data_IF_465981147492
#
_entry.id   IF_465981147492
#
_cell.length_a   1.000
_cell.length_b   1.000
_cell.length_c   1.000
_cell.angle_alpha   90.00
_cell.angle_beta   90.00
_cell.angle_gamma   90.00
#
_symmetry.space_group_name_H-M   'P 1'
#
loop_
_entity.id
_entity.type
_entity.pdbx_description
1 polymer ?
#
# COMPACT_ATOMS: atom_id res chain seq x y z
N UNK A 1 23.07 17.62 -3.57
CA UNK A 1 21.95 16.35 -3.69
C UNK A 1 22.68 15.21 -2.92
N UNK A 2 21.64 14.68 -1.89
CA UNK A 2 21.64 13.40 -1.45
C UNK A 2 22.17 12.41 -1.93
N UNK A 3 22.78 11.38 -1.21
CA UNK A 3 23.15 10.12 -2.11
C UNK A 3 22.24 8.98 -2.12
N UNK A 4 22.70 7.63 -2.61
CA UNK A 4 21.92 6.73 -2.00
C UNK A 4 22.18 6.19 -0.66
N UNK A 5 22.82 6.24 0.07
CA UNK A 5 23.81 6.03 1.06
C UNK A 5 23.15 6.77 2.01
N UNK A 6 22.65 8.18 2.15
CA UNK A 6 21.74 8.91 2.75
C UNK A 6 20.15 8.25 2.37
N UNK A 7 19.60 7.94 1.44
CA UNK A 7 18.13 7.54 1.46
C UNK A 7 18.13 5.87 2.00
N UNK A 8 19.44 5.20 1.74
CA UNK A 8 19.40 4.02 2.79
C UNK A 8 19.57 4.23 4.11
N UNK A 9 20.59 4.99 4.61
CA UNK A 9 20.79 5.39 6.26
C UNK A 9 18.73 6.08 6.45
N UNK A 10 18.65 6.77 5.94
CA UNK A 10 16.90 6.99 6.18
C UNK A 10 16.16 6.09 6.47
N UNK A 11 16.15 4.96 5.19
CA UNK A 11 15.39 4.02 5.64
C UNK A 11 15.41 3.18 6.72
N UNK A 12 16.61 2.69 6.98
CA UNK A 12 17.61 2.05 8.33
C UNK A 12 16.54 2.86 9.33
N UNK A 13 17.06 4.29 9.76
CA UNK A 13 16.52 4.97 10.66
C UNK A 13 15.24 4.75 10.97
N UNK A 14 14.30 4.54 9.80
CA UNK A 14 12.70 5.04 9.98
C UNK A 14 11.93 3.07 10.70
N UNK A 15 13.34 1.75 10.20
CA UNK A 15 13.27 0.59 10.78
C UNK A 15 13.21 0.62 12.39
N UNK A 16 14.66 1.31 12.69
CA UNK A 16 15.21 1.28 14.10
C UNK A 16 14.16 1.88 14.96
N UNK A 17 13.61 3.24 14.61
CA UNK A 17 12.93 4.05 15.59
C UNK A 17 11.49 3.20 15.74
N UNK A 18 11.34 2.49 15.37
CA UNK A 18 10.17 1.60 15.30
C UNK A 18 8.75 2.57 14.42
N UNK A 19 8.80 3.61 13.61
CA UNK A 19 8.22 4.11 13.31
C UNK A 19 7.46 3.24 11.87
N UNK A 20 8.36 2.30 11.59
CA UNK A 20 7.98 1.73 9.96
C UNK A 20 7.09 0.65 10.97
N UNK A 21 7.23 0.37 12.06
CA UNK A 21 6.27 -0.79 13.21
C UNK A 21 4.88 -0.45 13.51
N UNK A 22 5.27 1.23 14.06
CA UNK A 22 3.79 1.84 14.02
C UNK A 22 2.94 1.98 13.13
N UNK A 23 3.52 2.34 11.76
CA UNK A 23 2.79 2.23 10.60
C UNK A 23 2.52 1.23 10.38
N UNK A 24 2.55 0.28 10.30
CA UNK A 24 2.57 -1.40 10.21
C UNK A 24 1.39 -1.69 11.16
N UNK A 25 1.37 -1.39 12.65
CA UNK A 25 0.35 -2.02 13.23
C UNK A 25 -0.66 -1.01 13.43
N UNK A 26 -1.05 0.37 12.69
CA UNK A 26 -2.20 0.72 12.57
C UNK A 26 -3.10 0.33 11.09
N UNK A 27 -1.58 0.20 10.13
CA UNK A 27 -2.61 -0.69 9.06
C UNK A 27 -2.48 -2.11 9.45
N UNK A 28 -2.69 -3.02 9.56
CA UNK A 28 -3.05 -4.05 10.47
C UNK A 28 -4.15 -3.93 11.11
N UNK A 29 -4.09 -3.21 12.17
CA UNK A 29 -5.80 -3.25 13.27
C UNK A 29 -6.87 -2.42 12.05
N UNK A 30 -6.66 -2.41 11.23
CA UNK A 30 -8.15 -2.44 9.85
C UNK A 30 -8.08 -3.33 9.67
N UNK A 31 -9.12 -3.59 9.66
CA UNK A 31 -10.25 -5.18 9.28
C UNK A 31 -10.91 -4.95 7.88
N UNK A 32 -9.76 -5.15 6.93
CA UNK A 32 -10.28 -5.61 5.63
C UNK A 32 -10.05 -6.27 5.00
N UNK A 33 -10.96 -7.48 5.60
CA UNK A 33 -11.77 -8.64 4.65
C UNK A 33 -12.49 -8.74 3.67
N UNK A 34 -12.03 -8.47 2.39
CA UNK A 34 -12.84 -8.33 0.94
C UNK A 34 -13.36 -9.61 1.30
N UNK A 35 -13.43 -10.52 1.51
CA UNK A 35 -14.58 -11.95 1.42
C UNK A 35 -15.90 -11.48 2.66
N UNK A 36 -15.55 -10.70 3.44
CA UNK A 36 -16.50 -10.25 4.35
C UNK A 36 -17.33 -8.95 4.15
N UNK A 37 -18.88 -8.83 3.44
CA UNK A 37 -18.90 -8.30 3.04
C UNK A 37 -19.70 -6.73 4.05
N UNK A 38 -19.26 -7.14 5.52
CA UNK A 38 -19.31 -6.38 6.35
C UNK A 38 -18.37 -5.46 6.76
N UNK A 39 -17.34 -6.01 6.06
CA UNK A 39 -15.93 -4.99 5.96
C UNK A 39 -16.05 -4.01 4.80
N UNK A 40 -16.90 -3.46 4.05
CA UNK A 40 -17.26 -2.89 3.11
C UNK A 40 -16.82 -1.10 3.58
N UNK A 41 -16.37 -0.86 4.84
CA UNK A 41 -16.80 0.10 4.97
C UNK A 41 -15.31 0.55 5.43
N UNK A 42 -14.82 -0.91 6.04
CA UNK A 42 -13.20 -0.55 6.39
C UNK A 42 -12.26 -0.42 5.53
N UNK A 43 -12.99 -0.96 4.15
CA UNK A 43 -11.80 -1.27 3.19
C UNK A 43 -12.18 -0.09 2.46
N UNK A 44 -12.53 0.64 2.64
CA UNK A 44 -13.24 2.40 1.61
C UNK A 44 -12.09 2.88 2.97
N UNK A 45 -12.39 2.89 4.38
CA UNK A 45 -11.55 3.67 5.29
C UNK A 45 -10.19 3.93 5.09
N UNK A 46 -9.78 2.32 5.03
CA UNK A 46 -8.39 1.81 4.62
C UNK A 46 -8.15 2.88 3.70
N UNK A 47 -8.59 2.88 2.44
CA UNK A 47 -8.17 3.61 0.98
C UNK A 47 -7.80 5.09 1.40
N UNK A 48 -9.24 5.44 1.97
CA UNK A 48 -9.27 7.03 2.06
C UNK A 48 -8.70 7.68 3.47
N UNK A 49 -8.57 6.84 4.69
CA UNK A 49 -8.06 7.53 6.19
C UNK A 49 -6.75 7.01 6.13
N UNK A 50 -6.47 6.01 5.51
CA UNK A 50 -4.80 5.35 6.13
C UNK A 50 -3.73 5.39 4.78
N UNK A 51 -4.25 4.77 3.40
CA UNK A 51 -3.54 5.28 2.31
C UNK A 51 -3.50 6.65 1.63
N UNK A 52 -4.73 7.24 1.65
CA UNK A 52 -4.66 8.72 1.21
C UNK A 52 -3.76 9.63 1.79
N UNK A 53 -3.77 9.88 3.23
CA UNK A 53 -2.92 10.92 4.01
C UNK A 53 -1.67 10.43 3.92
N UNK A 54 -1.01 8.65 3.84
CA UNK A 54 0.45 8.39 3.44
C UNK A 54 0.98 8.81 2.09
N UNK A 55 -0.26 8.94 1.06
CA UNK A 55 0.65 9.22 -0.44
C UNK A 55 0.18 11.05 -0.24
N UNK A 56 -0.21 11.46 0.20
CA UNK A 56 -0.29 13.21 0.91
C UNK A 56 0.79 13.50 1.47
N UNK A 57 1.26 12.62 2.48
CA UNK A 57 2.55 13.21 2.73
C UNK A 57 3.94 12.93 1.90
N UNK A 58 3.93 12.47 0.83
CA UNK A 58 4.79 12.34 -0.50
C UNK A 58 4.81 13.51 -1.39
N UNK A 59 3.53 14.26 -1.32
CA UNK A 59 2.93 14.75 -2.29
C UNK A 59 2.10 14.47 -3.49
N UNK A 60 1.73 13.07 -3.18
CA UNK A 60 1.01 12.75 -4.10
C UNK A 60 -0.48 12.63 -4.00
N UNK A 61 -1.25 13.59 -4.95
CA UNK A 61 -3.16 13.71 -4.61
C UNK A 61 -3.35 12.17 -5.24
N UNK A 62 -4.46 12.05 -3.82
CA UNK A 62 -5.30 11.00 -4.66
C UNK A 62 -6.82 11.00 -4.43
N UNK A 63 -7.63 10.36 -5.03
CA UNK A 63 -8.55 10.13 -5.12
C UNK A 63 -9.50 8.70 -5.18
N UNK A 64 -10.15 8.16 -4.02
CA UNK A 64 -11.24 6.74 -4.11
C UNK A 64 -12.06 6.90 -5.33
N UNK A 65 -12.35 5.69 -5.55
CA UNK A 65 -13.35 5.40 -6.35
C UNK A 65 -13.53 4.66 -5.97
N UNK A 66 -15.24 4.54 -6.58
CA UNK A 66 -16.04 3.67 -6.70
C UNK A 66 -15.74 1.96 -7.77
N UNK A 67 -16.01 0.75 -7.56
CA UNK A 67 -15.82 -0.39 -8.15
C UNK A 67 -16.84 -0.02 -9.48
N UNK A 68 -16.51 -0.10 -10.59
CA UNK A 68 -17.37 -0.44 -11.66
C UNK A 68 -18.60 -1.32 -12.05
N UNK A 69 -17.93 -2.25 -10.97
CA UNK A 69 -19.33 -3.15 -10.95
C UNK A 69 -19.30 -3.28 -9.32
N UNK A 70 -21.09 -2.76 -9.29
CA UNK A 70 -21.98 -2.93 -8.27
C UNK A 70 -21.23 -3.91 -7.32
N UNK A 71 -21.39 -3.28 -5.84
CA UNK A 71 -21.22 -4.22 -4.59
C UNK A 71 -19.50 -4.78 -4.96
N UNK A 72 -18.73 -4.53 -5.39
CA UNK A 72 -17.52 -5.01 -5.64
C UNK A 72 -16.32 -3.44 -4.70
N UNK A 73 -15.31 -3.75 -4.25
CA UNK A 73 -14.25 -3.29 -3.37
C UNK A 73 -13.76 -1.91 -4.27
N UNK A 74 -13.71 -0.73 -2.90
CA UNK A 74 -12.83 0.33 -3.78
C UNK A 74 -11.58 0.18 -4.50
N UNK A 75 -11.28 0.98 -5.17
CA UNK A 75 -10.34 1.55 -5.71
C UNK A 75 -9.58 2.88 -5.56
N UNK A 76 -8.09 2.98 -5.13
CA UNK A 76 -7.70 4.44 -5.01
C UNK A 76 -6.82 5.00 -6.07
N UNK A 77 -6.74 5.69 -6.88
CA UNK A 77 -5.30 6.24 -8.01
C UNK A 77 -4.96 7.52 -6.61
N UNK A 78 -3.16 7.65 -6.95
CA UNK A 78 -2.61 8.36 -6.57
C UNK A 78 -1.99 9.21 -7.76
N UNK A 79 -1.62 10.51 -7.76
CA UNK A 79 -0.86 10.70 -8.90
C UNK A 79 0.09 12.19 -8.27
N UNK A 80 1.56 12.05 -8.96
CA UNK A 80 2.19 13.39 -8.64
C UNK A 80 3.11 13.55 -9.99
N UNK A 81 2.82 14.57 -10.47
CA UNK A 81 3.66 14.83 -11.57
C UNK A 81 4.74 15.64 -11.47
N UNK A 82 6.18 15.51 -11.42
CA UNK A 82 7.09 16.37 -11.38
C UNK A 82 7.79 16.96 -12.37
N UNK A 83 7.78 16.40 -13.66
CA UNK A 83 8.12 16.74 -14.94
C UNK A 83 7.36 15.73 -16.60
N UNK A 84 6.80 16.63 -16.92
CA UNK A 84 6.36 15.86 -18.37
C UNK A 84 7.45 14.96 -19.16
N UNK A 85 8.44 15.75 -19.68
CA UNK A 85 9.41 14.93 -19.63
C UNK A 85 10.45 13.14 -19.13
N UNK A 86 10.05 13.53 -17.37
CA UNK A 86 10.81 12.44 -16.87
C UNK A 86 9.92 10.91 -16.89
N UNK A 87 10.33 9.62 -16.83
CA UNK A 87 9.07 8.39 -16.77
C UNK A 87 8.44 8.25 -15.41
N UNK A 88 7.18 8.17 -15.93
CA UNK A 88 6.28 7.27 -15.06
C UNK A 88 6.37 5.99 -14.70
N UNK A 89 6.13 6.23 -13.44
CA UNK A 89 6.28 5.25 -12.64
C UNK A 89 4.76 4.64 -11.92
N UNK A 90 4.01 3.52 -12.10
CA UNK A 90 3.04 3.08 -11.76
C UNK A 90 3.78 1.96 -10.78
N UNK A 91 2.77 2.19 -9.26
CA UNK A 91 3.26 1.43 -8.48
C UNK A 91 1.89 0.37 -8.04
N UNK A 92 1.40 -0.47 -7.89
CA UNK A 92 0.64 -1.47 -7.88
C UNK A 92 0.87 -2.11 -6.11
N UNK A 93 -0.31 -2.24 -5.59
CA UNK A 93 -0.87 -3.05 -4.21
C UNK A 93 -1.83 -3.23 -3.75
N UNK A 94 -2.53 -3.95 -2.77
CA UNK A 94 -3.69 -4.08 -1.95
C UNK A 94 -3.94 -3.94 -0.95
N UNK A 95 -5.04 -3.56 -0.38
CA UNK A 95 -5.08 -2.91 0.78
C UNK A 95 -6.24 -4.05 1.87
N UNK A 96 -6.83 -4.77 0.75
CA UNK A 96 -7.79 -5.77 1.75
C UNK A 96 -6.53 -7.37 2.04
N UNK A 97 -6.90 -8.12 2.42
CA UNK A 97 -6.23 -9.00 3.14
C UNK A 97 -8.26 -10.90 3.09
N UNK A 98 -7.38 -11.97 3.22
CA UNK A 98 -8.00 -12.65 3.40
C UNK A 98 -8.60 -12.70 5.20
N UNK A 99 -9.65 -13.87 5.34
CA UNK A 99 -10.25 -13.61 6.71
C UNK A 99 -9.31 -13.59 7.76
N UNK A 100 -9.51 -13.37 9.05
CA UNK A 100 -8.74 -12.55 9.91
C UNK A 100 -8.52 -14.37 10.65
N UNK A 101 -9.37 -15.09 10.54
CA UNK A 101 -9.38 -16.31 11.72
C UNK A 101 -9.06 -16.40 13.20
N UNK A 102 -9.89 -14.89 14.11
CA UNK A 102 -9.68 -15.03 15.33
C UNK A 102 -10.05 -16.20 16.10
N UNK A 103 -8.99 -16.60 17.19
CA UNK A 103 -8.92 -17.61 17.46
C UNK A 103 -8.43 -18.79 17.20
N UNK A 104 -8.25 -18.83 15.66
CA UNK A 104 -7.14 -19.89 15.11
C UNK A 104 -5.86 -19.85 15.11
N UNK A 105 -5.52 -18.73 15.95
CA UNK A 105 -3.99 -18.55 15.26
C UNK A 105 -3.46 -18.95 16.65
N UNK A 106 -1.94 -19.40 16.36
CA UNK A 106 -1.24 -20.36 17.63
C UNK A 106 -0.92 -19.27 18.52
N UNK A 107 -0.50 -20.11 19.74
CA UNK A 107 -0.68 -19.04 20.83
C UNK A 107 -0.86 -17.69 21.22
N UNK A 108 -2.21 -17.98 20.87
CA UNK A 108 -3.26 -16.53 21.00
C UNK A 108 -2.97 -15.32 20.56
N UNK A 109 -1.97 -15.24 19.38
CA UNK A 109 -1.72 -14.09 18.44
C UNK A 109 -3.21 -13.93 17.76
N UNK A 110 -3.53 -12.56 18.08
CA UNK A 110 -4.57 -11.85 17.35
C UNK A 110 -4.12 -11.24 15.92
N UNK A 111 -4.75 -11.76 15.35
CA UNK A 111 -5.04 -11.46 13.52
C UNK A 111 -4.49 -10.11 13.50
N UNK A 112 -5.29 -9.04 14.09
CA UNK A 112 -5.39 -7.33 14.08
C UNK A 112 -4.65 -7.09 14.91
N UNK A 113 -3.62 -7.34 15.33
CA UNK A 113 -2.67 -6.41 16.27
C UNK A 113 -1.00 -7.20 15.68
N UNK A 114 -0.19 -6.22 15.43
CA UNK A 114 1.04 -6.11 14.97
C UNK A 114 1.75 -6.89 16.24
N UNK A 115 2.29 -8.43 16.10
CA UNK A 115 3.26 -8.80 17.17
C UNK A 115 4.03 -8.95 16.86
N UNK A 116 5.54 -8.52 17.58
CA UNK A 116 6.68 -8.97 17.19
C UNK A 116 6.87 -10.11 18.38
N UNK A 117 7.47 -11.42 17.14
CA UNK A 117 8.32 -12.03 18.33
C UNK A 117 9.71 -13.06 17.61
N UNK A 118 10.76 -12.46 18.46
CA UNK A 118 12.07 -12.36 17.57
C UNK A 118 12.34 -11.81 16.30
N UNK A 119 12.61 -12.23 15.37
CA UNK A 119 12.74 -11.30 13.88
C UNK A 119 11.48 -11.49 13.21
N UNK A 120 10.46 -12.36 13.51
CA UNK A 120 8.64 -12.38 12.74
C UNK A 120 8.32 -11.34 13.64
N UNK A 121 7.15 -10.84 12.38
CA UNK A 121 6.04 -9.82 12.57
C UNK A 121 4.94 -10.04 12.54
N UNK A 122 4.10 -10.43 13.56
CA UNK A 122 2.53 -11.68 13.00
C UNK A 122 1.43 -10.51 13.23
N UNK A 123 0.83 -11.52 12.22
CA UNK A 123 -0.75 -9.99 11.97
C UNK A 123 -1.27 -10.21 10.74
N UNK A 124 -2.82 -10.09 10.23
CA UNK A 124 -3.44 -10.08 8.68
C UNK A 124 -2.19 -9.15 7.76
N UNK A 125 -2.21 -9.21 6.77
CA UNK A 125 -1.82 -7.80 6.09
C UNK A 125 -0.13 -8.07 6.28
N UNK A 126 0.74 -8.67 7.45
CA UNK A 126 1.87 -7.83 7.36
C UNK A 126 2.94 -8.29 6.34
N UNK A 127 2.49 -9.73 5.64
CA UNK A 127 3.13 -10.16 4.50
C UNK A 127 2.73 -9.81 3.39
N UNK A 128 1.28 -9.68 3.60
CA UNK A 128 0.26 -9.49 2.01
C UNK A 128 -0.67 -9.27 2.70
N UNK A 129 -1.13 -7.93 2.08
CA UNK A 129 -0.03 -6.89 1.43
C UNK A 129 0.29 -5.39 1.76
N UNK A 130 -0.52 -5.59 3.32
CA UNK A 130 0.12 -4.33 4.32
C UNK A 130 1.12 -3.87 4.27
N UNK A 131 2.27 -4.96 4.87
CA UNK A 131 3.63 -4.67 4.45
C UNK A 131 4.22 -4.52 3.42
N UNK A 132 3.85 -4.85 2.38
CA UNK A 132 4.75 -4.46 1.18
C UNK A 132 4.74 -3.12 0.50
N UNK A 133 3.20 -2.68 0.49
CA UNK A 133 3.11 -0.97 0.10
C UNK A 133 3.07 -0.29 1.31
N UNK A 134 3.26 -0.58 2.40
CA UNK A 134 4.04 -0.10 3.48
C UNK A 134 5.76 0.55 3.24
N UNK A 135 6.41 -1.22 2.84
CA UNK A 135 7.75 -0.77 2.15
C UNK A 135 8.00 0.59 1.54
N UNK A 136 7.39 0.45 0.27
CA UNK A 136 7.48 0.93 -0.89
C UNK A 136 7.03 2.62 -0.36
N UNK A 137 6.00 2.88 0.35
CA UNK A 137 5.84 4.48 0.71
C UNK A 137 7.12 4.73 1.43
N UNK A 138 7.49 4.01 2.51
CA UNK A 138 8.75 4.01 3.46
C UNK A 138 10.19 4.27 2.35
N UNK A 139 10.19 3.69 1.54
CA UNK A 139 11.16 3.97 0.54
C UNK A 139 11.18 5.07 -0.19
N UNK A 140 9.52 5.22 -1.08
CA UNK A 140 9.86 6.69 -1.29
C UNK A 140 9.92 7.61 -0.77
N UNK A 141 9.54 7.72 0.78
CA UNK A 141 10.08 8.73 1.24
C UNK A 141 11.21 9.47 2.03
N UNK A 142 11.67 8.05 1.89
CA UNK A 142 13.55 7.97 2.45
C UNK A 142 14.22 8.42 0.64
N UNK A 143 13.76 8.18 0.01
CA UNK A 143 14.41 8.65 -1.89
C UNK A 143 14.21 10.45 -1.67
N UNK A 144 12.68 10.27 -1.55
CA UNK A 144 12.18 11.60 -1.62
C UNK A 144 13.09 12.93 -0.95
N UNK A 145 13.54 12.64 0.59
CA UNK A 145 14.05 13.12 1.47
C UNK A 145 15.31 13.15 1.05
N UNK A 146 16.24 11.88 0.67
CA UNK A 146 17.39 12.50 0.53
C UNK A 146 17.68 12.88 -1.31
N UNK A 147 16.98 13.38 -1.82
CA UNK A 147 17.00 14.05 -2.77
C UNK A 147 16.41 15.54 -3.14
N UNK A 148 15.83 16.13 -1.94
CA UNK A 148 15.85 17.45 -1.57
C UNK A 148 14.39 17.21 -2.26
N UNK A 149 13.42 16.42 -2.10
CA UNK A 149 11.85 16.62 -1.77
C UNK A 149 11.41 16.89 -3.40
N UNK A 150 12.51 15.44 -4.19
CA UNK A 150 12.01 14.81 -4.96
C UNK A 150 12.32 13.14 -5.29
N UNK A 151 11.42 12.71 -6.29
CA UNK A 151 11.87 11.09 -6.35
C UNK A 151 12.47 11.54 -7.74
N UNK A 152 12.39 12.50 -9.31
CA UNK A 152 12.77 12.50 -9.78
C UNK A 152 12.44 11.69 -11.16
N UNK A 153 11.19 11.38 -11.20
CA UNK A 153 10.19 10.47 -11.39
C UNK A 153 8.59 10.87 -11.47
N UNK A 154 7.55 11.03 -12.71
CA UNK A 154 6.00 10.94 -12.11
C UNK A 154 5.75 9.82 -11.52
N UNK A 155 5.21 9.44 -10.50
CA UNK A 155 4.57 8.28 -9.69
C UNK A 155 2.68 8.44 -9.87
N UNK A 156 2.35 7.47 -10.16
CA UNK A 156 1.18 6.92 -10.48
C UNK A 156 1.35 5.61 -9.30
N UNK A 157 -0.36 5.41 -8.26
CA UNK A 157 0.00 4.88 -7.59
C UNK A 157 -1.84 3.85 -7.64
N UNK A 158 -1.97 2.47 -7.33
CA UNK A 158 -3.08 2.16 -7.52
C UNK A 158 -3.10 0.95 -6.52
N UNK A 159 -4.24 1.49 -5.57
CA UNK A 159 -4.30 0.54 -4.53
C UNK A 159 -5.76 -0.04 -4.66
N UNK A 160 -6.10 -1.63 -5.05
CA UNK A 160 -7.73 -2.12 -5.23
C UNK A 160 -7.49 -2.72 -3.53
N UNK A 161 -8.88 -3.22 -3.20
CA UNK A 161 -9.45 -3.47 -1.82
C UNK A 161 -9.79 -4.87 -2.23
N UNK A 162 -10.01 -5.82 -3.34
CA UNK A 162 -10.44 -6.95 -3.74
C UNK A 162 -9.79 -7.91 -4.62
N UNK A 163 -8.32 -8.28 -4.24
CA UNK A 163 -7.29 -8.89 -5.12
C UNK A 163 -7.65 -9.91 -4.45
N UNK A 164 -7.73 -10.24 -3.15
CA UNK A 164 -8.44 -11.32 -2.41
C UNK A 164 -9.49 -12.43 -3.07
N UNK A 165 -9.72 -11.66 -3.42
CA UNK A 165 -11.74 -12.24 -3.84
C UNK A 165 -11.25 -12.24 -5.88
N UNK A 166 -9.95 -12.56 -6.14
CA UNK A 166 -9.85 -12.15 -7.82
C UNK A 166 -10.01 -10.98 -7.86
N UNK A 167 -9.55 -9.54 -7.43
CA UNK A 167 -9.71 -8.31 -8.54
C UNK A 167 -11.29 -7.93 -9.52
N UNK A 168 -12.14 -8.34 -8.97
CA UNK A 168 -13.39 -7.70 -9.43
C UNK A 168 -13.65 -6.55 -10.33
N UNK A 169 -13.47 -6.40 -11.40
CA UNK A 169 -13.62 -4.79 -12.04
C UNK A 169 -12.65 -4.21 -11.94
N UNK A 170 -11.61 -4.66 -11.50
CA UNK A 170 -10.30 -3.83 -11.83
C UNK A 170 -9.97 -3.93 -12.95
N UNK A 171 -10.14 -5.06 -14.22
CA UNK A 171 -9.46 -4.68 -15.60
C UNK A 171 -10.23 -3.75 -16.17
N UNK A 172 -11.86 -3.79 -15.57
CA UNK A 172 -12.77 -2.36 -16.40
C UNK A 172 -12.49 -1.24 -15.52
N UNK A 173 -12.11 -1.12 -14.28
CA UNK A 173 -11.53 0.16 -13.96
C UNK A 173 -10.65 0.74 -14.72
N UNK A 174 -9.35 -0.16 -14.83
CA UNK A 174 -7.94 -0.06 -15.37
C UNK A 174 -8.20 0.40 -16.52
N UNK A 175 -9.00 0.23 -17.86
CA UNK A 175 -9.57 0.31 -19.11
C UNK A 175 -10.61 1.83 -19.05
N UNK A 176 -11.56 1.99 -17.87
CA UNK A 176 -11.88 3.25 -18.04
C UNK A 176 -11.19 4.48 -17.31
N UNK A 177 -10.37 4.18 -16.54
CA UNK A 177 -8.74 5.17 -15.85
C UNK A 177 -7.51 5.02 -16.76
N UNK A 178 -7.32 4.36 -18.25
CA UNK A 178 -6.18 4.30 -18.78
C UNK A 178 -5.25 5.32 -19.00
N UNK A 179 -5.95 6.58 -18.86
CA UNK A 179 -4.90 7.89 -19.45
C UNK A 179 -4.35 8.13 -18.02
N UNK A 180 -5.05 8.09 -16.84
CA UNK A 180 -4.90 8.20 -15.74
C UNK A 180 -3.90 7.30 -15.00
N UNK A 181 -3.47 6.24 -15.41
CA UNK A 181 -2.79 4.86 -15.71
C UNK A 181 -1.86 4.88 -16.07
N UNK A 182 -1.74 5.46 -17.15
CA UNK A 182 -0.63 5.66 -18.35
C UNK A 182 0.85 5.63 -17.52
N UNK A 183 1.48 4.87 -17.23
CA UNK A 183 3.04 4.78 -16.70
C UNK A 183 4.04 4.04 -17.88
N UNK A 184 5.22 3.84 -17.58
CA UNK A 184 5.99 3.72 -18.61
C UNK A 184 6.94 2.18 -17.71
N UNK A 185 6.49 2.11 -16.28
CA UNK A 185 6.97 1.35 -15.74
C UNK A 185 6.21 0.96 -14.61
N UNK A 186 6.01 -0.49 -14.72
CA UNK A 186 5.23 -0.71 -13.22
C UNK A 186 5.55 -2.17 -12.26
N UNK A 187 5.66 -1.74 -11.53
CA UNK A 187 5.96 -2.14 -9.85
C UNK A 187 4.77 -2.70 -9.16
N UNK A 188 5.00 -4.00 -8.64
CA UNK A 188 4.17 -4.58 -8.08
C UNK A 188 4.85 -5.36 -6.84
N UNK A 189 4.59 -5.24 -6.21
CA UNK A 189 5.39 -5.88 -4.87
C UNK A 189 4.35 -6.63 -4.27
N UNK A 190 4.02 -7.40 -4.74
CA UNK A 190 2.63 -8.82 -4.26
C UNK A 190 2.94 -10.38 -4.46
N UNK A 191 4.37 -10.86 -4.40
CA UNK A 191 4.61 -12.09 -4.93
C UNK A 191 5.47 -12.95 -3.59
N UNK A 192 4.96 -13.76 -3.34
CA UNK A 192 5.99 -14.95 -2.79
C UNK A 192 7.48 -14.49 -2.76
N UNK A 193 8.03 -14.60 -1.91
CA UNK A 193 9.34 -15.64 -2.19
C UNK A 193 9.41 -16.64 -2.81
N UNK A 194 9.52 -16.96 -4.37
CA UNK A 194 9.99 -18.32 -4.51
C UNK A 194 10.79 -18.96 -3.85
N UNK A 195 10.48 -19.97 -3.35
CA UNK A 195 12.00 -20.43 -2.84
C UNK A 195 11.81 -21.95 -3.90
#
# INVERSE_FOLDING_TARGET
MGTRADALAAAAREFDSGAFQRTLARRVAHRTESQNPESAAALRAYLGDEIAPSLAALGVRSQVFDNPLPGKQPLLIGRSDEDPALPTVLVYGHGDVVRGLEGRWRNDLDPWALTVRGERWYGRGTADNKGQHSINLAALAAVRAARGGRLGFNLVWLVETGEETGSPGLAEFCAAQRDALAADVLIASDGPRLH
#
